data_IF_223572090698
#
_entry.id   IF_223572090698
#
_cell.length_a   1.000
_cell.length_b   1.000
_cell.length_c   1.000
_cell.angle_alpha   90.00
_cell.angle_beta   90.00
_cell.angle_gamma   90.00
#
_symmetry.space_group_name_H-M   'P 1'
#
loop_
_entity.id
_entity.type
_entity.pdbx_description
1 polymer ?
#
# COMPACT_ATOMS: atom_id res chain seq x y z
N UNK A 1 -1.05 -14.40 -8.95
CA UNK A 1 -1.99 -14.73 -8.07
C UNK A 1 -2.16 -13.96 -7.38
N UNK A 2 -3.63 -13.37 -6.69
CA UNK A 2 -3.61 -12.58 -5.56
C UNK A 2 -4.50 -13.57 -3.88
N UNK A 3 -4.10 -12.85 -3.06
CA UNK A 3 -4.25 -13.93 -1.68
C UNK A 3 -6.21 -13.70 -1.80
N UNK A 4 -7.08 -12.96 -2.30
CA UNK A 4 -8.30 -13.38 -2.31
C UNK A 4 -8.90 -13.80 -3.47
N UNK A 5 -8.09 -15.12 -3.57
CA UNK A 5 -8.60 -16.05 -5.10
C UNK A 5 -8.72 -17.47 -4.05
N UNK A 6 -10.09 -17.88 -5.27
CA UNK A 6 -10.47 -19.54 -4.32
C UNK A 6 -8.69 -20.25 -4.79
N UNK A 7 -8.29 -20.18 -5.88
CA UNK A 7 -6.89 -20.67 -5.79
C UNK A 7 -5.94 -21.01 -5.13
N UNK A 8 -5.37 -19.44 -4.27
CA UNK A 8 -4.76 -19.31 -3.45
C UNK A 8 -5.53 -19.43 -2.17
N UNK A 9 -6.58 -19.46 -1.66
CA UNK A 9 -6.87 -20.26 -0.71
C UNK A 9 -7.11 -21.58 -0.36
N UNK A 10 -7.50 -22.42 -1.35
CA UNK A 10 -7.71 -23.43 -1.32
C UNK A 10 -6.57 -24.80 -1.89
N UNK A 11 -5.59 -24.03 -2.68
CA UNK A 11 -4.28 -25.15 -3.75
C UNK A 11 -3.22 -24.25 -2.83
N UNK A 12 -2.90 -23.13 -2.88
CA UNK A 12 -1.63 -22.47 -3.20
C UNK A 12 -1.16 -22.25 -1.77
N UNK A 13 -2.22 -21.65 -0.62
CA UNK A 13 -1.75 -21.07 0.75
C UNK A 13 -1.70 -22.77 1.57
N UNK A 14 -2.60 -23.84 1.60
CA UNK A 14 -2.82 -24.93 2.32
C UNK A 14 -1.23 -25.95 1.63
N UNK A 15 -0.88 -25.73 0.42
CA UNK A 15 0.27 -26.70 0.04
C UNK A 15 1.14 -25.94 0.53
N UNK A 16 1.76 -24.63 0.41
CA UNK A 16 2.74 -23.97 1.11
C UNK A 16 2.72 -24.18 2.58
N UNK A 17 2.05 -24.05 2.97
CA UNK A 17 1.81 -24.27 4.93
C UNK A 17 2.09 -25.71 5.03
N UNK A 18 1.97 -26.93 4.28
CA UNK A 18 2.16 -28.37 4.47
C UNK A 18 3.71 -28.65 4.14
N UNK A 19 4.10 -27.86 3.16
CA UNK A 19 5.60 -28.35 2.73
C UNK A 19 6.44 -27.34 2.87
N UNK A 20 6.03 -26.66 4.02
CA UNK A 20 6.88 -25.48 4.80
C UNK A 20 7.00 -26.12 6.45
N UNK A 21 5.97 -26.35 6.68
CA UNK A 21 6.10 -27.42 8.59
C UNK A 21 6.66 -28.26 8.34
N UNK A 22 6.47 -29.28 7.06
CA UNK A 22 7.32 -30.77 6.64
C UNK A 22 9.11 -30.54 6.57
N UNK A 23 9.21 -29.39 6.16
CA UNK A 23 10.49 -29.17 5.58
C UNK A 23 11.53 -28.86 7.25
N UNK A 24 12.36 -29.33 7.19
CA UNK A 24 13.94 -29.24 8.20
C UNK A 24 13.89 -27.48 8.10
N UNK A 25 14.28 -27.18 9.47
CA UNK A 25 14.34 -25.66 9.64
C UNK A 25 15.43 -24.94 9.03
N UNK A 26 16.47 -25.82 8.51
CA UNK A 26 17.92 -25.18 7.38
C UNK A 26 17.17 -24.94 6.06
N UNK A 27 16.49 -25.84 5.78
CA UNK A 27 15.68 -25.14 4.17
C UNK A 27 14.52 -24.59 3.86
N UNK A 28 13.84 -24.37 4.96
CA UNK A 28 12.36 -23.69 5.28
C UNK A 28 12.58 -22.37 3.94
N UNK A 29 13.71 -21.47 4.22
CA UNK A 29 14.21 -20.22 3.29
C UNK A 29 13.59 -20.61 2.08
N UNK A 30 14.57 -21.55 1.20
CA UNK A 30 14.40 -21.99 0.38
C UNK A 30 12.94 -22.59 0.03
N UNK A 31 12.23 -23.48 0.56
CA UNK A 31 10.84 -23.70 0.47
C UNK A 31 10.32 -21.99 0.28
N UNK A 32 10.36 -21.10 1.14
CA UNK A 32 10.05 -19.67 0.67
C UNK A 32 10.04 -19.03 -0.50
N UNK A 33 11.41 -19.17 -0.88
CA UNK A 33 12.04 -18.47 -2.14
C UNK A 33 11.21 -19.18 -3.08
N UNK A 34 11.04 -20.50 -3.25
CA UNK A 34 10.70 -21.39 -4.11
C UNK A 34 8.83 -21.24 -4.56
N UNK A 35 8.81 -20.89 -3.50
CA UNK A 35 7.30 -20.97 -3.16
C UNK A 35 6.54 -19.35 -3.76
N UNK A 36 7.56 -18.66 -3.38
CA UNK A 36 7.09 -16.85 -3.42
C UNK A 36 7.47 -16.86 -4.97
N UNK A 37 8.43 -17.58 -5.75
CA UNK A 37 8.85 -17.48 -7.15
C UNK A 37 7.85 -17.90 -8.03
N UNK A 38 7.10 -19.32 -7.64
CA UNK A 38 5.78 -19.79 -8.40
C UNK A 38 4.82 -18.93 -8.20
N UNK A 39 4.57 -18.60 -6.69
CA UNK A 39 3.31 -17.28 -6.57
C UNK A 39 3.48 -16.13 -7.78
N UNK A 40 4.84 -15.61 -7.70
CA UNK A 40 4.61 -14.59 -8.58
C UNK A 40 4.97 -14.86 -10.41
N UNK A 41 5.02 -15.91 -10.68
CA UNK A 41 5.46 -16.79 -12.05
C UNK A 41 4.11 -17.25 -12.37
N UNK A 42 2.89 -17.24 -11.57
CA UNK A 42 1.54 -17.83 -11.73
C UNK A 42 0.63 -16.63 -12.77
N UNK A 43 1.62 -15.29 -11.51
CA UNK A 43 0.58 -13.97 -12.32
C UNK A 43 1.37 -13.34 -13.66
N UNK A 44 2.55 -13.42 -13.30
CA UNK A 44 3.67 -12.62 -14.12
C UNK A 44 5.32 -13.71 -14.67
N UNK A 45 4.57 -14.85 -15.40
CA UNK A 45 5.41 -15.52 -15.73
C UNK A 45 6.77 -14.54 -16.52
N UNK A 46 7.16 -13.70 -17.30
CA UNK A 46 8.01 -13.24 -18.06
C UNK A 46 8.94 -12.55 -16.79
N UNK A 47 8.02 -11.56 -16.42
CA UNK A 47 8.89 -10.90 -14.98
C UNK A 47 9.27 -11.22 -13.99
N UNK A 48 9.41 -12.61 -13.64
CA UNK A 48 10.33 -13.54 -12.99
C UNK A 48 11.40 -13.24 -13.05
N UNK A 49 12.45 -12.98 -14.24
CA UNK A 49 13.41 -12.64 -14.80
C UNK A 49 14.14 -11.16 -13.70
N UNK A 50 13.09 -10.14 -13.88
CA UNK A 50 12.91 -8.92 -13.14
C UNK A 50 13.43 -9.00 -11.75
N UNK A 51 12.95 -9.77 -11.02
CA UNK A 51 12.99 -9.58 -9.72
C UNK A 51 14.05 -10.26 -9.45
N UNK A 52 14.51 -11.65 -9.77
CA UNK A 52 15.79 -12.52 -9.77
C UNK A 52 17.14 -11.16 -10.30
N UNK A 53 16.88 -10.22 -11.47
CA UNK A 53 17.95 -9.50 -11.89
C UNK A 53 17.77 -8.55 -10.39
N UNK A 54 17.36 -7.49 -10.45
CA UNK A 54 17.25 -7.01 -9.27
C UNK A 54 17.54 -7.56 -7.52
N UNK A 55 17.43 -8.60 -7.42
CA UNK A 55 17.80 -9.78 -6.09
C UNK A 55 19.20 -9.59 -6.49
N UNK A 56 19.53 -10.04 -7.06
CA UNK A 56 21.20 -10.10 -7.78
C UNK A 56 21.99 -9.23 -7.90
N UNK A 57 21.79 -8.13 -8.23
CA UNK A 57 22.60 -6.72 -8.32
C UNK A 57 22.13 -6.38 -7.29
N UNK A 58 21.35 -6.09 -5.70
CA UNK A 58 21.36 -5.58 -4.81
C UNK A 58 22.36 -6.42 -3.83
N UNK A 59 21.74 -8.00 -3.83
CA UNK A 59 22.79 -9.09 -3.28
C UNK A 59 24.48 -8.58 -3.48
N UNK A 60 24.87 -8.37 -4.81
CA UNK A 60 25.93 -8.48 -5.46
C UNK A 60 27.14 -6.89 -5.20
N UNK A 61 25.41 -6.34 -4.47
CA UNK A 61 26.19 -5.02 -3.88
C UNK A 61 26.40 -4.64 -2.82
N UNK A 62 25.30 -5.83 -1.84
CA UNK A 62 26.32 -5.51 -0.30
C UNK A 62 26.89 -6.96 -0.53
N UNK A 63 28.06 -7.53 -1.19
CA UNK A 63 28.97 -8.18 -1.24
C UNK A 63 29.79 -7.29 -1.21
N UNK A 64 30.02 -6.51 -2.44
CA UNK A 64 31.35 -5.49 -2.93
C UNK A 64 31.12 -4.45 -1.72
N UNK A 65 29.82 -3.72 -0.95
CA UNK A 65 29.76 -2.72 0.25
C UNK A 65 30.71 -3.51 0.97
N UNK A 66 30.30 -4.35 1.69
CA UNK A 66 31.22 -5.35 3.05
C UNK A 66 32.86 -5.17 2.50
N UNK A 67 32.68 -5.77 1.50
CA UNK A 67 34.41 -5.78 0.55
C UNK A 67 35.36 -4.73 1.18
N UNK A 68 34.79 -3.11 0.14
CA UNK A 68 34.82 -1.85 0.47
C UNK A 68 35.33 -1.50 1.68
N UNK A 69 34.64 -1.87 3.03
CA UNK A 69 34.51 -1.15 3.90
C UNK A 69 35.26 -1.79 4.37
N UNK A 70 35.78 -3.21 4.63
CA UNK A 70 36.66 -3.52 5.27
C UNK A 70 38.02 -3.07 4.76
N UNK A 71 38.27 -2.73 3.49
CA UNK A 71 39.63 -2.44 3.46
C UNK A 71 39.10 -0.62 2.80
N UNK A 72 38.85 -0.07 3.95
CA UNK A 72 38.15 1.00 3.97
C UNK A 72 38.28 1.93 2.74
N UNK A 73 37.86 1.70 1.49
CA UNK A 73 37.77 2.10 0.18
C UNK A 73 36.68 2.96 -0.08
N UNK A 74 36.39 4.18 0.60
CA UNK A 74 35.40 4.71 0.63
C UNK A 74 34.69 5.31 -1.12
N UNK A 75 35.81 4.99 -2.09
CA UNK A 75 35.15 5.21 -3.46
C UNK A 75 34.57 4.03 -3.85
N UNK A 76 34.92 2.95 -3.48
CA UNK A 76 34.34 1.55 -3.90
C UNK A 76 33.31 1.36 -3.36
N UNK A 77 33.07 2.22 -1.96
CA UNK A 77 31.79 2.12 -1.17
C UNK A 77 30.64 2.66 -1.82
N UNK A 78 30.98 3.65 -2.21
CA UNK A 78 30.20 4.97 -3.13
C UNK A 78 30.06 4.77 -4.47
N UNK A 79 30.58 4.00 -5.27
CA UNK A 79 30.44 3.34 -6.38
C UNK A 79 29.26 2.04 -6.62
N UNK A 80 29.79 1.53 -5.59
CA UNK A 80 29.03 -0.09 -5.64
C UNK A 80 27.25 0.56 -5.56
N UNK A 81 26.90 1.63 -4.27
CA UNK A 81 25.95 2.29 -3.74
C UNK A 81 25.16 2.89 -5.39
N UNK A 82 26.43 3.67 -5.92
CA UNK A 82 25.06 4.43 -6.83
C UNK A 82 25.29 3.50 -8.20
N UNK A 83 26.30 2.53 -8.57
CA UNK A 83 25.81 1.41 -9.41
C UNK A 83 24.50 1.08 -9.20
N UNK A 84 23.67 0.27 -8.14
CA UNK A 84 22.53 -0.27 -7.76
C UNK A 84 21.50 0.65 -7.39
N UNK A 85 21.86 1.46 -6.66
CA UNK A 85 20.32 2.73 -6.78
C UNK A 85 19.96 2.78 -8.27
N UNK A 86 20.95 3.23 -9.39
CA UNK A 86 20.92 3.68 -10.34
C UNK A 86 19.99 2.79 -11.33
N UNK A 87 20.84 1.47 -11.18
CA UNK A 87 20.22 0.06 -11.89
C UNK A 87 18.80 -0.35 -11.20
N UNK A 88 18.55 0.32 -10.14
CA UNK A 88 17.62 -0.61 -9.43
C UNK A 88 16.53 0.89 -9.83
N UNK A 89 16.55 2.14 -10.24
CA UNK A 89 15.74 3.42 -9.87
C UNK A 89 15.21 3.21 -12.28
N UNK A 90 16.79 2.96 -12.98
CA UNK A 90 16.15 2.40 -14.48
C UNK A 90 15.54 1.56 -14.61
N UNK A 91 15.41 0.28 -13.59
CA UNK A 91 14.53 -0.37 -14.19
C UNK A 91 12.96 0.03 -14.01
N UNK A 92 12.96 0.39 -12.55
CA UNK A 92 11.61 1.37 -12.13
C UNK A 92 11.03 2.33 -13.47
N UNK A 93 12.19 2.81 -13.56
CA UNK A 93 11.86 4.12 -14.61
C UNK A 93 11.99 3.88 -15.99
N UNK A 94 12.19 2.79 -16.78
CA UNK A 94 11.63 2.15 -17.69
C UNK A 94 10.47 1.54 -17.41
N UNK A 95 10.09 0.86 -16.82
CA UNK A 95 8.58 -0.10 -17.05
C UNK A 95 7.28 0.88 -16.33
N UNK A 96 7.72 1.95 -15.47
CA UNK A 96 6.73 3.01 -15.20
C UNK A 96 6.75 4.47 -15.92
N UNK A 97 7.50 4.51 -16.61
CA UNK A 97 7.90 6.10 -17.09
C UNK A 97 8.03 5.87 -18.55
N UNK A 98 8.38 4.94 -19.30
CA UNK A 98 8.63 5.15 -20.90
C UNK A 98 8.12 5.58 -21.60
N UNK A 99 6.64 5.28 -21.72
CA UNK A 99 5.48 5.83 -22.06
C UNK A 99 5.07 7.53 -21.79
N UNK A 100 5.01 7.46 -20.69
CA UNK A 100 5.00 9.14 -19.95
C UNK A 100 5.94 10.03 -20.85
N UNK A 101 7.56 9.54 -20.75
CA UNK A 101 8.65 10.27 -21.11
C UNK A 101 8.30 10.60 -22.45
N UNK A 102 7.72 9.31 -23.47
CA UNK A 102 7.86 9.21 -24.99
C UNK A 102 6.37 9.97 -25.38
N UNK A 103 5.25 10.02 -24.81
CA UNK A 103 4.58 10.95 -24.85
C UNK A 103 4.78 12.68 -24.51
N UNK A 104 5.53 12.84 -23.49
CA UNK A 104 5.71 14.07 -23.05
C UNK A 104 7.02 14.53 -24.56
N UNK A 105 8.06 14.05 -24.75
CA UNK A 105 8.83 14.10 -26.16
C UNK A 105 7.70 14.45 -27.51
N UNK A 106 7.18 13.20 -27.35
CA UNK A 106 6.08 13.52 -28.94
C UNK A 106 5.20 15.29 -28.71
N UNK A 107 4.68 15.20 -27.07
CA UNK A 107 4.42 16.65 -27.28
C UNK A 107 5.24 17.79 -27.66
N UNK A 108 6.12 17.86 -27.18
CA UNK A 108 7.12 19.09 -27.50
C UNK A 108 7.77 18.94 -28.65
N UNK A 109 7.94 17.86 -29.39
CA UNK A 109 8.61 18.09 -30.88
C UNK A 109 7.52 18.27 -31.98
N UNK A 110 6.14 17.86 -31.49
CA UNK A 110 4.81 18.12 -32.14
C UNK A 110 4.75 16.64 -32.89
N UNK A 111 5.63 15.62 -32.76
CA UNK A 111 5.12 14.84 -33.03
C UNK A 111 4.91 12.57 -32.74
N UNK A 112 3.79 12.24 -33.07
CA UNK A 112 3.35 11.18 -32.27
C UNK A 112 4.60 9.88 -31.65
N UNK A 113 5.05 10.33 -31.13
CA UNK A 113 5.87 8.80 -30.25
C UNK A 113 5.32 7.43 -30.58
N UNK A 114 5.59 6.55 -30.69
CA UNK A 114 5.55 5.33 -30.96
C UNK A 114 5.05 4.93 -28.80
N UNK A 115 3.91 4.70 -28.45
CA UNK A 115 4.35 3.96 -27.58
C UNK A 115 4.52 2.46 -27.19
N UNK A 116 5.33 2.70 -26.19
CA UNK A 116 5.58 0.69 -26.07
C UNK A 116 4.52 -0.16 -25.59
N UNK A 117 3.69 0.44 -24.62
CA UNK A 117 2.89 -0.17 -23.87
C UNK A 117 3.12 -1.27 -22.77
N UNK A 118 4.58 -1.51 -22.47
CA UNK A 118 4.48 -2.41 -21.28
C UNK A 118 3.63 -2.50 -20.08
N UNK A 119 3.06 -3.89 -19.80
CA UNK A 119 2.53 -3.73 -18.74
C UNK A 119 3.31 -3.61 -17.10
N UNK A 120 3.28 -2.87 -16.76
CA UNK A 120 4.05 -2.36 -15.50
C UNK A 120 3.90 -3.80 -14.86
N UNK A 121 5.38 -4.56 -13.99
CA UNK A 121 5.52 -5.40 -13.84
C UNK A 121 5.26 -5.51 -12.15
N UNK A 122 3.95 -6.30 -11.83
CA UNK A 122 3.73 -6.54 -10.19
C UNK A 122 4.61 -6.69 -9.53
N UNK A 123 4.66 -5.22 -8.34
CA UNK A 123 5.18 -5.24 -6.95
C UNK A 123 6.40 -4.92 -7.52
N UNK A 124 6.98 -4.61 -8.76
CA UNK A 124 8.42 -3.52 -9.00
C UNK A 124 8.68 -1.80 -7.96
N UNK A 125 7.53 -1.53 -7.82
CA UNK A 125 8.01 -0.12 -6.55
C UNK A 125 8.40 -0.86 -5.71
N UNK A 126 7.67 -1.92 -5.53
CA UNK A 126 8.04 -2.45 -3.85
C UNK A 126 9.64 -3.05 -3.47
N UNK A 127 9.77 -3.91 -4.39
CA UNK A 127 11.08 -4.73 -4.68
C UNK A 127 12.26 -4.19 -4.82
N UNK A 128 11.99 -2.97 -5.60
CA UNK A 128 12.89 -2.02 -6.29
C UNK A 128 13.20 -0.83 -4.71
N UNK A 129 11.97 -0.20 -3.94
CA UNK A 129 12.30 0.18 -2.53
C UNK A 129 13.18 -0.83 -1.01
N UNK A 130 12.42 -2.26 -1.52
CA UNK A 130 13.31 -3.06 -0.29
C UNK A 130 14.92 -3.06 -0.85
N UNK A 131 14.93 -3.74 -2.35
CA UNK A 131 16.47 -3.44 -2.52
C UNK A 131 17.08 -2.24 -2.56
N UNK A 132 16.39 -1.26 -2.53
CA UNK A 132 17.35 0.09 -2.56
C UNK A 132 17.75 0.44 -0.58
N UNK A 133 16.69 0.08 -0.35
CA UNK A 133 17.01 0.18 1.45
C UNK A 133 17.98 -0.72 2.15
N UNK A 134 17.95 -1.30 1.45
CA UNK A 134 19.20 -2.81 2.02
C UNK A 134 20.75 -2.33 1.64
N UNK A 135 20.73 -2.08 0.34
CA UNK A 135 22.17 -1.41 0.12
C UNK A 135 22.82 -0.27 0.72
N UNK A 136 21.60 0.72 0.76
CA UNK A 136 21.60 1.84 1.43
C UNK A 136 22.02 1.71 3.20
N UNK A 137 21.27 0.51 3.87
CA UNK A 137 21.64 0.39 5.12
C UNK A 137 22.73 -0.60 5.56
N UNK A 138 23.10 -1.34 4.27
CA UNK A 138 24.30 -1.96 4.19
C UNK A 138 25.56 -0.84 4.48
N UNK A 139 25.53 0.13 3.50
CA UNK A 139 26.69 1.39 3.62
C UNK A 139 26.49 1.98 4.47
N UNK A 140 25.27 1.96 5.42
CA UNK A 140 25.04 2.74 6.09
C UNK A 140 25.69 2.18 7.99
N UNK A 141 25.83 0.78 7.41
CA UNK A 141 26.74 -0.17 8.47
C UNK A 141 25.49 -0.12 9.54
N UNK A 142 24.05 0.29 9.19
CA UNK A 142 23.23 -0.41 9.97
C UNK A 142 22.46 -1.79 9.66
N UNK A 143 22.87 -2.62 9.16
CA UNK A 143 22.67 -3.63 8.72
C UNK A 143 24.04 -5.00 8.47
N UNK A 144 23.84 -5.79 8.70
CA UNK A 144 25.20 -6.64 8.32
C UNK A 144 24.94 -7.60 6.75
N UNK A 145 25.61 -8.03 5.88
CA UNK A 145 25.40 -7.82 4.64
C UNK A 145 25.29 -9.98 4.88
N UNK A 146 24.06 -10.06 3.93
CA UNK A 146 23.44 -11.02 4.02
C UNK A 146 24.72 -11.78 2.81
N UNK A 147 25.03 -12.90 3.33
CA UNK A 147 26.21 -14.05 2.33
C UNK A 147 25.46 -14.90 1.89
N UNK A 148 24.07 -15.08 2.20
CA UNK A 148 22.83 -16.46 1.32
C UNK A 148 22.45 -15.64 0.47
N UNK A 149 22.36 -16.18 -0.76
CA UNK A 149 21.47 -15.63 -1.61
C UNK A 149 20.03 -15.95 -1.31
N UNK A 150 20.19 -17.45 -1.22
CA UNK A 150 18.66 -18.13 -0.90
C UNK A 150 17.74 -17.42 0.17
N UNK A 151 18.58 -17.04 1.63
CA UNK A 151 17.40 -16.05 2.34
C UNK A 151 17.68 -14.55 1.71
N UNK A 152 18.51 -14.10 0.84
CA UNK A 152 18.32 -12.75 0.39
C UNK A 152 17.06 -12.58 -0.86
N UNK A 153 17.58 -13.51 -1.26
CA UNK A 153 16.07 -13.56 -2.61
C UNK A 153 14.93 -14.30 -1.32
N UNK A 154 14.76 -15.06 -0.21
CA UNK A 154 13.73 -14.83 0.42
C UNK A 154 13.10 -13.37 0.68
N UNK A 155 14.01 -12.79 0.93
CA UNK A 155 13.78 -11.15 1.57
C UNK A 155 13.18 -10.89 0.89
N UNK A 156 13.60 -10.58 -0.34
CA UNK A 156 13.20 -9.69 -1.62
C UNK A 156 11.73 -10.58 -2.09
N UNK A 157 11.73 -11.69 -2.35
CA UNK A 157 10.80 -12.25 -3.33
C UNK A 157 9.44 -12.86 -2.34
N UNK A 158 9.42 -12.50 -0.86
CA UNK A 158 8.72 -13.08 -0.10
C UNK A 158 7.08 -12.77 0.21
N UNK A 159 6.18 -13.99 -0.88
CA UNK A 159 5.01 -13.69 -1.22
C UNK A 159 4.25 -12.87 -0.29
N UNK A 160 4.09 -12.98 1.09
CA UNK A 160 2.94 -12.05 1.87
C UNK A 160 3.05 -10.90 1.44
N UNK A 161 4.62 -10.20 1.06
CA UNK A 161 5.02 -8.85 1.07
C UNK A 161 5.01 -7.91 -0.35
N UNK A 162 4.90 -9.11 -1.20
CA UNK A 162 5.89 -8.78 -2.36
C UNK A 162 5.03 -7.63 -3.34
N UNK A 163 3.74 -8.02 -3.07
CA UNK A 163 2.87 -7.54 -4.27
C UNK A 163 2.34 -5.99 -3.69
N UNK A 164 1.95 -5.66 -2.54
CA UNK A 164 1.07 -4.86 -1.87
C UNK A 164 1.16 -4.90 -0.54
N UNK A 165 1.85 -5.70 0.22
CA UNK A 165 2.39 -5.65 1.95
C UNK A 165 3.35 -4.43 2.16
N UNK A 166 2.98 -4.50 3.51
CA UNK A 166 4.12 -3.51 4.17
C UNK A 166 5.33 -3.59 3.32
N UNK A 167 6.30 -2.79 3.35
CA UNK A 167 7.39 -2.37 2.63
C UNK A 167 8.39 -2.80 3.52
N UNK A 168 8.94 -3.69 3.97
CA UNK A 168 9.82 -4.54 4.82
C UNK A 168 11.13 -4.46 4.83
N UNK A 169 12.03 -3.40 5.32
CA UNK A 169 13.27 -2.77 5.36
C UNK A 169 14.08 -4.07 5.98
N UNK A 170 15.05 -4.65 5.74
CA UNK A 170 15.84 -5.92 5.80
C UNK A 170 16.37 -5.75 6.94
N UNK A 171 16.36 -4.29 7.83
CA UNK A 171 16.56 -4.60 8.99
C UNK A 171 15.59 -5.02 10.03
N UNK A 172 14.82 -5.22 9.79
CA UNK A 172 13.00 -5.40 10.65
C UNK A 172 12.79 -6.75 10.68
N UNK A 173 13.56 -7.50 9.70
CA UNK A 173 13.52 -9.26 10.02
C UNK A 173 14.67 -9.88 9.57
N UNK A 174 16.24 -9.19 9.65
CA UNK A 174 17.17 -9.90 9.25
C UNK A 174 17.80 -10.66 10.28
N UNK A 175 17.16 -10.55 11.78
CA UNK A 175 17.20 -12.25 12.59
C UNK A 175 16.08 -13.22 12.63
N UNK A 176 14.75 -12.69 12.05
CA UNK A 176 13.72 -13.45 11.42
C UNK A 176 14.38 -14.40 10.28
N UNK A 177 15.53 -13.85 9.53
CA UNK A 177 15.49 -14.19 8.55
C UNK A 177 16.36 -15.84 8.97
N UNK A 178 17.17 -15.45 9.95
CA UNK A 178 18.06 -16.82 10.74
C UNK A 178 17.43 -17.33 11.39
N UNK A 179 17.04 -16.89 12.58
CA UNK A 179 15.94 -17.74 14.03
C UNK A 179 14.43 -17.29 13.82
N UNK A 180 13.77 -17.46 13.41
CA UNK A 180 12.69 -16.98 13.59
C UNK A 180 11.68 -17.85 14.79
N UNK A 181 10.79 -17.58 15.11
CA UNK A 181 9.89 -19.20 16.14
C UNK A 181 8.68 -19.05 15.52
N UNK A 182 8.39 -19.92 15.13
CA UNK A 182 7.24 -20.56 14.98
C UNK A 182 6.52 -21.21 15.95
N UNK A 183 5.11 -20.52 16.55
CA UNK A 183 4.52 -20.64 17.63
C UNK A 183 3.17 -20.62 17.34
N UNK A 184 2.51 -21.85 17.41
CA UNK A 184 0.81 -22.27 17.62
C UNK A 184 0.19 -21.10 17.56
N UNK A 185 0.43 -19.74 18.72
CA UNK A 185 -0.07 -18.57 18.96
C UNK A 185 0.25 -17.71 17.81
N UNK A 186 1.13 -18.09 17.29
CA UNK A 186 1.71 -16.63 16.75
C UNK A 186 0.69 -17.29 14.94
N UNK A 187 0.61 -18.75 14.86
CA UNK A 187 -0.31 -19.15 13.59
C UNK A 187 -1.73 -18.50 13.74
N UNK A 188 -2.31 -18.98 14.88
CA UNK A 188 -3.42 -18.83 15.10
C UNK A 188 -4.15 -17.44 15.25
N UNK A 189 -3.03 -16.56 15.67
CA UNK A 189 -3.26 -15.29 15.60
C UNK A 189 -3.18 -14.14 13.95
N UNK A 190 -2.07 -15.28 13.46
CA UNK A 190 -2.11 -15.00 11.21
C UNK A 190 -3.12 -15.59 10.93
N UNK A 191 -4.03 -16.54 10.78
CA UNK A 191 -5.25 -17.01 10.29
C UNK A 191 -6.10 -15.94 10.51
N UNK A 192 -6.20 -15.66 12.02
CA UNK A 192 -7.64 -14.28 12.51
C UNK A 192 -7.12 -13.61 11.80
N UNK A 193 -5.87 -12.70 11.59
CA UNK A 193 -5.81 -11.60 11.24
C UNK A 193 -5.82 -11.60 9.26
N UNK A 194 -5.76 -12.55 9.23
CA UNK A 194 -5.83 -13.00 7.06
C UNK A 194 -6.93 -12.95 6.90
N UNK A 195 -8.06 -13.80 7.74
CA UNK A 195 -9.14 -13.81 7.83
C UNK A 195 -10.58 -12.40 8.01
N UNK A 196 -9.83 -11.84 8.80
CA UNK A 196 -10.50 -10.34 8.97
C UNK A 196 -9.77 -9.17 7.49
N UNK A 197 -8.98 -9.24 6.93
CA UNK A 197 -8.42 -9.29 5.99
C UNK A 197 -9.00 -9.47 4.58
N UNK A 198 -9.33 -10.11 4.34
CA UNK A 198 -9.87 -11.24 3.98
C UNK A 198 -11.74 -10.65 3.52
N UNK A 199 -12.24 -11.00 5.00
CA UNK A 199 -13.49 -10.26 4.97
C UNK A 199 -13.35 -8.68 4.88
N UNK A 200 -12.44 -8.29 4.93
CA UNK A 200 -12.10 -6.13 4.45
C UNK A 200 -11.94 -5.92 2.87
N UNK A 201 -11.32 -7.03 2.24
CA UNK A 201 -11.65 -6.93 0.77
C UNK A 201 -12.74 -7.59 0.15
N UNK A 202 -13.45 -8.28 0.47
CA UNK A 202 -14.25 -9.29 -0.26
C UNK A 202 -15.61 -8.87 0.36
N UNK A 203 -16.07 -8.36 1.84
CA UNK A 203 -16.89 -8.19 2.00
C UNK A 203 -17.51 -6.76 1.92
N UNK A 204 -16.36 -5.74 1.97
CA UNK A 204 -16.75 -4.54 2.34
C UNK A 204 -15.96 -3.61 0.88
N UNK A 205 -14.80 -3.93 0.52
CA UNK A 205 -13.99 -3.03 -0.47
C UNK A 205 -14.27 -3.25 -1.96
N UNK A 206 -14.55 -4.27 -2.22
CA UNK A 206 -15.04 -5.27 -3.07
C UNK A 206 -16.59 -4.50 -3.77
N UNK A 207 -17.87 -4.91 -2.76
CA UNK A 207 -18.84 -3.81 -3.31
C UNK A 207 -19.31 -2.48 -2.95
N UNK A 208 -18.55 -1.74 -2.72
CA UNK A 208 -18.02 -0.31 -2.23
C UNK A 208 -18.02 0.16 -3.50
N UNK A 209 -16.69 -0.77 -3.81
CA UNK A 209 -15.96 -0.31 -5.78
C UNK A 209 -16.89 -0.64 -6.62
N UNK A 210 -17.96 -1.63 -6.53
CA UNK A 210 -18.86 -1.41 -7.75
C UNK A 210 -19.59 -0.37 -7.63
N UNK A 211 -19.86 0.00 -6.66
CA UNK A 211 -20.57 1.67 -5.96
C UNK A 211 -19.73 2.77 -7.27
N UNK A 212 -18.91 2.62 -6.84
CA UNK A 212 -17.53 3.73 -7.01
C UNK A 212 -17.64 3.82 -9.12
N UNK A 213 -17.49 2.29 -9.32
CA UNK A 213 -17.26 2.32 -10.59
C UNK A 213 -18.58 2.75 -11.36
N UNK A 214 -19.92 1.59 -11.02
CA UNK A 214 -21.08 2.52 -11.41
C UNK A 214 -21.52 4.03 -11.43
N UNK A 215 -21.08 4.77 -10.77
CA UNK A 215 -21.29 6.33 -10.61
C UNK A 215 -19.81 6.92 -11.29
N UNK A 216 -18.92 6.04 -11.27
CA UNK A 216 -17.49 6.75 -12.39
C UNK A 216 -17.79 6.55 -13.53
N UNK A 217 -18.65 5.27 -14.35
CA UNK A 217 -19.32 5.39 -15.61
C UNK A 217 -20.68 6.24 -16.16
N UNK A 218 -21.21 7.06 -14.96
CA UNK A 218 -22.09 8.10 -15.55
C UNK A 218 -22.17 8.84 -16.33
N UNK A 219 -22.60 9.23 -17.53
CA UNK A 219 -22.67 10.48 -18.70
C UNK A 219 -22.96 11.92 -17.67
N UNK A 220 -21.92 12.45 -18.10
CA UNK A 220 -22.00 13.99 -17.70
C UNK A 220 -23.59 14.43 -17.44
N UNK A 221 -24.80 14.20 -18.00
CA UNK A 221 -25.96 14.56 -17.87
C UNK A 221 -26.24 13.83 -16.81
N UNK A 222 -26.11 12.68 -16.59
CA UNK A 222 -26.66 11.79 -15.21
C UNK A 222 -26.25 12.14 -13.84
N UNK A 223 -24.87 12.54 -13.86
CA UNK A 223 -23.54 12.39 -12.89
C UNK A 223 -24.44 13.64 -12.19
N UNK A 224 -24.71 13.60 -11.09
CA UNK A 224 -25.28 14.60 -9.90
C UNK A 224 -24.56 14.98 -8.67
N UNK A 225 -24.76 16.30 -8.28
CA UNK A 225 -23.56 16.57 -6.86
C UNK A 225 -24.08 15.08 -5.99
N UNK A 226 -24.81 14.65 -5.65
CA UNK A 226 -25.29 13.92 -4.44
C UNK A 226 -24.58 12.58 -4.99
N UNK A 227 -24.23 12.00 -6.42
CA UNK A 227 -23.84 10.73 -6.82
C UNK A 227 -22.39 11.36 -7.18
N UNK A 228 -22.05 12.55 -7.08
CA UNK A 228 -20.63 12.52 -7.20
C UNK A 228 -20.00 12.19 -5.38
N UNK A 229 -20.39 13.63 -4.60
CA UNK A 229 -20.19 12.94 -3.34
C UNK A 229 -20.16 11.57 -3.21
N UNK A 230 -21.00 10.52 -2.94
CA UNK A 230 -21.46 9.45 -3.00
C UNK A 230 -20.31 8.71 -3.40
N UNK A 231 -20.02 8.73 -4.85
CA UNK A 231 -18.86 8.14 -5.25
C UNK A 231 -17.71 8.41 -4.98
N UNK A 232 -17.18 9.60 -4.54
CA UNK A 232 -16.31 10.22 -3.72
C UNK A 232 -15.68 9.64 -2.43
N UNK A 233 -16.63 9.44 -1.35
CA UNK A 233 -16.94 8.93 -0.21
C UNK A 233 -16.67 7.32 -0.18
N UNK A 234 -17.33 6.80 -1.85
CA UNK A 234 -17.22 5.41 -1.88
C UNK A 234 -16.03 4.80 -2.10
N UNK A 235 -15.27 5.73 -3.28
CA UNK A 235 -13.96 5.19 -3.36
C UNK A 235 -12.92 5.21 -2.13
N UNK A 236 -13.10 6.48 -1.58
CA UNK A 236 -12.78 6.87 -0.43
C UNK A 236 -12.38 5.41 0.83
N UNK A 237 -13.62 5.14 0.79
CA UNK A 237 -13.86 3.92 2.08
C UNK A 237 -13.22 2.64 0.89
N UNK A 238 -13.31 2.48 -0.15
CA UNK A 238 -12.80 1.34 -1.07
C UNK A 238 -11.04 1.45 -0.59
N UNK A 239 -10.61 2.16 -1.10
CA UNK A 239 -9.15 2.49 -1.12
C UNK A 239 -8.22 1.50 0.33
N UNK A 240 -9.34 2.46 1.69
CA UNK A 240 -8.84 2.07 2.41
C UNK A 240 -8.92 0.78 3.42
N UNK A 241 -10.05 -0.25 2.64
CA UNK A 241 -10.59 -1.50 2.87
C UNK A 241 -9.74 -2.41 2.31
N UNK A 242 -9.73 -1.77 0.75
CA UNK A 242 -9.13 -2.49 0.06
C UNK A 242 -7.64 -2.83 0.80
N UNK A 243 -6.86 -1.93 0.70
CA UNK A 243 -5.35 -1.60 0.84
C UNK A 243 -5.01 -2.05 2.45
N UNK A 244 -5.77 -2.11 3.23
CA UNK A 244 -5.62 -2.38 4.54
C UNK A 244 -6.52 -3.51 4.79
N UNK A 245 -7.10 -4.12 4.15
CA UNK A 245 -7.14 -6.05 4.04
C UNK A 245 -6.41 -7.02 3.39
N UNK A 246 -5.48 -6.43 2.46
CA UNK A 246 -4.39 -7.05 1.73
C UNK A 246 -3.08 -6.50 2.55
N UNK A 247 -2.93 -5.67 3.36
CA UNK A 247 -2.19 -5.59 4.56
C UNK A 247 -2.41 -6.13 5.33
N UNK A 248 -3.34 -6.22 5.91
CA UNK A 248 -3.99 -7.14 7.17
C UNK A 248 -3.84 -9.11 6.52
N UNK A 249 -4.37 -9.12 5.84
CA UNK A 249 -3.57 -10.44 4.95
C UNK A 249 -2.04 -11.12 4.78
N UNK A 250 -1.61 -9.81 4.64
CA UNK A 250 -0.05 -9.74 4.16
C UNK A 250 0.76 -10.32 5.89
N UNK A 251 0.36 -9.24 6.57
CA UNK A 251 0.70 -9.20 8.14
C UNK A 251 0.17 -10.97 8.40
N UNK A 252 -0.44 -11.40 8.47
CA UNK A 252 -1.63 -12.71 8.94
C UNK A 252 -0.74 -13.33 8.17
N UNK A 253 -0.31 -13.73 7.16
CA UNK A 253 0.53 -14.92 6.20
C UNK A 253 2.15 -14.67 6.69
N UNK A 254 2.81 -13.20 7.09
CA UNK A 254 3.58 -13.41 7.69
C UNK A 254 3.68 -14.47 8.96
N UNK A 255 2.57 -13.79 9.65
CA UNK A 255 2.71 -14.23 11.36
C UNK A 255 2.45 -16.11 11.39
N UNK A 256 1.97 -16.48 9.86
CA UNK A 256 1.76 -17.96 9.88
C UNK A 256 3.38 -18.70 9.64
N UNK A 257 3.90 -18.01 8.99
CA UNK A 257 5.58 -18.36 8.84
C UNK A 257 6.13 -18.02 9.96
N UNK A 258 5.95 -17.50 10.94
CA UNK A 258 6.88 -16.91 12.00
C UNK A 258 7.76 -15.51 11.76
N UNK A 259 7.11 -14.87 10.94
CA UNK A 259 7.57 -13.17 10.75
C UNK A 259 6.33 -12.43 11.44
N UNK A 260 6.97 -11.41 11.92
CA UNK A 260 6.14 -10.30 12.38
C UNK A 260 6.50 -9.17 11.46
N UNK A 261 5.29 -9.09 10.42
CA UNK A 261 5.73 -7.25 10.28
C UNK A 261 4.72 -6.57 10.46
N UNK A 262 5.59 -4.67 10.21
CA UNK A 262 5.49 -4.01 10.76
C UNK A 262 3.57 -3.51 10.20
N UNK A 263 2.53 -2.80 11.30
CA UNK A 263 1.71 -2.75 10.46
C UNK A 263 1.96 -1.41 9.86
N UNK A 264 0.84 -1.76 8.70
CA UNK A 264 0.65 -0.50 7.56
C UNK A 264 -0.21 0.40 7.64
N UNK A 265 -1.07 0.50 8.05
CA UNK A 265 -2.77 1.33 8.95
C UNK A 265 -2.75 1.25 10.00
N UNK A 266 -3.04 2.75 10.97
CA UNK A 266 -3.97 2.67 12.17
C UNK A 266 -4.60 3.68 12.17
N UNK A 267 -6.09 3.20 11.82
CA UNK A 267 -7.14 3.99 11.71
C UNK A 267 -7.28 5.33 11.37
N UNK A 268 -6.53 5.37 9.87
CA UNK A 268 -6.15 6.71 9.43
C UNK A 268 -7.50 7.60 9.25
N UNK A 269 -8.68 7.42 9.61
CA UNK A 269 -9.94 7.99 9.26
C UNK A 269 -10.26 8.86 10.62
N UNK A 270 -9.29 8.12 11.79
CA UNK A 270 -10.04 9.06 12.92
C UNK A 270 -9.00 10.16 12.81
N UNK A 271 -8.11 10.39 12.39
CA UNK A 271 -6.76 11.62 12.13
C UNK A 271 -7.60 13.47 12.25
N UNK A 272 -7.16 14.05 13.32
CA UNK A 272 -7.32 15.05 13.06
C UNK A 272 -6.43 16.41 12.55
N UNK A 273 -5.48 16.08 11.74
CA UNK A 273 -5.08 16.34 10.85
C UNK A 273 -4.37 15.74 9.51
N UNK A 274 -3.91 16.57 8.47
CA UNK A 274 -3.17 15.77 7.42
C UNK A 274 -2.14 15.16 8.28
N UNK A 275 -1.44 15.98 8.58
CA UNK A 275 -0.02 15.45 9.15
C UNK A 275 -0.31 14.12 9.93
N UNK A 276 -1.22 13.40 10.77
CA UNK A 276 -1.37 12.70 11.93
C UNK A 276 -2.26 11.89 10.53
N UNK A 277 -2.80 11.83 9.76
CA UNK A 277 -3.40 11.01 8.38
C UNK A 277 -2.21 10.17 8.17
N UNK A 278 -1.32 11.08 7.61
CA UNK A 278 -0.28 10.40 6.67
C UNK A 278 0.49 9.25 7.69
N UNK A 279 0.87 9.63 9.13
CA UNK A 279 1.29 8.93 10.25
C UNK A 279 0.82 7.66 10.35
N UNK A 280 -0.67 7.75 10.00
CA UNK A 280 -1.71 6.50 10.35
C UNK A 280 -1.41 5.19 8.79
N UNK A 281 -1.70 6.16 7.89
CA UNK A 281 -1.93 5.87 6.24
C UNK A 281 -0.54 5.44 5.75
N UNK A 282 -0.74 3.89 5.54
CA UNK A 282 0.75 4.01 4.31
C UNK A 282 2.28 3.82 5.19
N UNK A 283 2.38 3.27 6.61
CA UNK A 283 3.02 3.84 7.41
C UNK A 283 4.46 3.24 6.83
N UNK A 284 4.74 2.02 6.04
CA UNK A 284 5.90 1.85 5.41
C UNK A 284 6.09 2.44 4.69
N UNK A 285 5.75 3.34 3.79
CA UNK A 285 5.83 3.84 2.26
C UNK A 285 6.51 5.31 2.97
N UNK A 286 5.54 6.00 4.15
CA UNK A 286 6.03 7.21 5.05
C UNK A 286 7.40 6.79 5.77
N UNK A 287 7.32 5.61 6.34
CA UNK A 287 8.72 5.42 7.16
C UNK A 287 10.06 5.33 5.96
N UNK A 288 9.85 4.69 5.00
CA UNK A 288 10.67 4.80 3.47
C UNK A 288 10.88 6.22 3.37
N UNK A 289 10.29 6.85 2.83
CA UNK A 289 10.78 8.29 2.38
C UNK A 289 11.38 9.44 3.45
N UNK A 290 10.66 9.28 4.28
CA UNK A 290 11.11 9.75 6.15
C UNK A 290 13.30 9.56 6.08
N UNK A 291 13.32 8.27 6.14
CA UNK A 291 14.66 7.44 6.36
C UNK A 291 15.44 7.82 5.21
N UNK A 292 15.35 7.20 3.97
CA UNK A 292 15.49 7.22 2.57
C UNK A 292 15.78 8.84 2.25
N UNK A 293 14.78 9.70 2.16
CA UNK A 293 14.66 10.94 1.36
C UNK A 293 15.19 11.88 2.06
N UNK A 294 14.19 12.21 3.31
CA UNK A 294 13.79 13.19 3.92
C UNK A 294 14.80 13.71 4.85
N UNK A 295 15.32 12.25 5.48
CA UNK A 295 16.18 13.06 6.50
C UNK A 295 17.72 13.25 5.64
N UNK A 296 18.25 12.48 4.64
CA UNK A 296 19.29 12.85 3.67
C UNK A 296 19.20 14.10 3.57
N UNK A 297 18.12 14.78 2.68
CA UNK A 297 18.10 15.72 2.01
C UNK A 297 18.35 17.06 3.49
N UNK A 298 18.46 16.74 4.70
CA UNK A 298 18.63 17.38 6.48
C UNK A 298 17.57 17.30 6.78
N UNK A 299 15.92 16.81 6.33
CA UNK A 299 14.92 17.08 7.77
C UNK A 299 14.75 18.54 7.76
N UNK A 300 14.38 18.59 9.24
CA UNK A 300 13.96 19.83 9.82
C UNK A 300 15.31 20.69 10.48
N UNK A 301 16.13 20.20 10.49
CA UNK A 301 17.23 20.86 10.92
C UNK A 301 18.27 22.16 10.19
N UNK A 302 17.97 22.14 8.80
CA UNK A 302 18.38 22.93 8.45
C UNK A 302 17.39 24.60 7.97
N UNK A 303 16.68 24.50 9.01
CA UNK A 303 16.09 25.77 8.89
C UNK A 303 14.63 25.54 8.05
N UNK A 304 13.65 26.73 7.96
CA UNK A 304 12.19 26.34 7.99
C UNK A 304 11.90 26.35 5.98
N UNK A 305 13.11 27.43 5.25
CA UNK A 305 13.01 27.07 4.09
C UNK A 305 13.39 25.97 3.13
N UNK A 306 14.40 25.34 4.30
CA UNK A 306 15.07 23.86 3.87
C UNK A 306 14.19 22.87 4.05
N UNK A 307 13.09 23.20 5.03
CA UNK A 307 12.35 22.03 5.57
C UNK A 307 10.79 22.07 4.37
N UNK A 308 10.89 23.26 3.64
CA UNK A 308 9.41 23.38 3.24
C UNK A 308 9.63 22.50 1.74
N UNK A 309 11.17 22.92 1.13
CA UNK A 309 11.74 22.20 0.32
C UNK A 309 11.74 20.98 0.34
N UNK A 310 12.35 19.96 1.15
CA UNK A 310 12.60 18.79 1.65
C UNK A 310 10.84 18.12 1.59
N UNK A 311 9.92 18.77 2.40
CA UNK A 311 8.95 18.46 2.12
C UNK A 311 8.27 18.78 0.48
N UNK A 312 8.10 19.30 -0.24
CA UNK A 312 7.65 19.27 -1.60
C UNK A 312 8.51 18.25 -2.71
N UNK A 313 9.57 17.90 -2.28
CA UNK A 313 10.66 17.29 -2.53
C UNK A 313 9.88 15.41 -2.52
N UNK A 314 9.32 15.46 -1.34
CA UNK A 314 9.09 14.03 -0.65
C UNK A 314 7.95 13.86 -0.84
N UNK A 315 6.88 15.05 -1.19
CA UNK A 315 5.86 14.65 -1.57
C UNK A 315 5.01 15.07 -2.88
N UNK A 316 5.96 15.36 -3.90
CA UNK A 316 6.56 15.42 -5.50
C UNK A 316 6.70 13.65 -6.02
N UNK A 317 7.58 13.07 -4.90
CA UNK A 317 7.98 12.05 -5.43
C UNK A 317 7.18 10.62 -5.18
N UNK A 318 6.51 10.97 -4.11
CA UNK A 318 5.52 10.28 -3.41
C UNK A 318 4.88 10.33 -4.39
N UNK A 319 3.58 11.30 -4.93
CA UNK A 319 2.90 11.17 -6.39
C UNK A 319 3.92 10.34 -7.48
N UNK A 320 4.80 10.84 -8.08
CA UNK A 320 5.27 10.22 -8.85
C UNK A 320 5.67 8.68 -8.95
N UNK A 321 5.92 8.37 -7.61
CA UNK A 321 5.63 6.73 -7.04
C UNK A 321 4.64 6.02 -7.18
N UNK A 322 3.16 6.63 -7.01
CA UNK A 322 2.05 6.23 -7.59
C UNK A 322 1.90 5.95 -8.82
N UNK A 323 2.19 6.34 -9.71
CA UNK A 323 2.32 6.50 -11.57
C UNK A 323 2.38 7.78 -12.08
N UNK A 324 2.48 7.55 -13.59
CA UNK A 324 3.24 8.28 -14.42
C UNK A 324 1.62 9.19 -15.04
N UNK A 325 0.95 9.57 -14.44
CA UNK A 325 -0.17 10.37 -14.53
C UNK A 325 -0.49 11.64 -13.85
N UNK A 326 -0.93 12.52 -14.68
CA UNK A 326 -0.55 13.93 -14.35
C UNK A 326 -1.75 13.72 -13.11
N UNK A 327 -2.54 13.81 -12.40
CA UNK A 327 -3.61 13.31 -11.14
C UNK A 327 -2.60 13.04 -10.38
N UNK A 328 -1.52 12.10 -10.35
CA UNK A 328 -0.91 11.82 -8.99
C UNK A 328 0.20 13.15 -8.41
N UNK A 329 0.98 13.55 -9.96
CA UNK A 329 1.63 14.69 -9.50
C UNK A 329 0.92 15.91 -8.82
N UNK A 330 -0.21 16.32 -9.46
CA UNK A 330 -1.25 17.08 -8.88
C UNK A 330 -1.71 16.66 -7.48
N UNK A 331 -1.94 14.97 -7.11
CA UNK A 331 -2.06 14.74 -5.84
C UNK A 331 -0.82 15.07 -4.41
N UNK A 332 0.34 14.85 -5.03
CA UNK A 332 1.25 15.36 -4.50
C UNK A 332 1.69 16.60 -3.89
N UNK A 333 1.53 17.19 -5.01
CA UNK A 333 1.28 18.97 -4.83
C UNK A 333 0.38 18.87 -3.94
N UNK A 334 -0.96 18.47 -3.97
CA UNK A 334 -1.85 19.00 -3.01
C UNK A 334 -1.80 18.83 -1.30
N UNK A 335 -1.05 17.79 -1.22
CA UNK A 335 -1.06 17.16 -0.10
C UNK A 335 0.49 17.60 0.85
N UNK A 336 1.33 18.44 -0.06
CA UNK A 336 2.72 18.98 -0.04
C UNK A 336 2.26 20.30 0.39
N UNK A 337 1.40 20.98 -0.13
CA UNK A 337 0.25 22.41 0.20
C UNK A 337 -0.18 22.29 1.30
N UNK A 338 -1.12 21.00 2.02
CA UNK A 338 -1.68 21.12 2.90
C UNK A 338 -0.74 20.87 4.22
N UNK A 339 0.25 20.34 4.18
CA UNK A 339 1.49 19.87 5.15
C UNK A 339 2.25 21.16 5.10
N UNK A 340 2.29 21.64 4.56
CA UNK A 340 3.00 23.80 4.73
C UNK A 340 2.13 23.76 5.25
N UNK A 341 0.65 24.09 5.15
CA UNK A 341 -0.20 24.99 5.83
C UNK A 341 -0.32 24.78 7.17
N UNK A 342 -0.26 23.32 7.56
CA UNK A 342 -0.73 22.93 8.56
C UNK A 342 0.28 23.03 9.38
N UNK A 343 1.84 23.03 8.75
CA UNK A 343 2.85 23.74 9.51
C UNK A 343 3.26 25.11 9.97
N UNK A 344 2.79 25.76 8.95
CA UNK A 344 2.90 27.38 9.47
C UNK A 344 1.48 27.79 10.26
N UNK A 345 0.43 27.24 10.32
CA UNK A 345 -0.64 27.69 10.96
C UNK A 345 -1.49 26.82 12.09
N UNK A 346 -0.60 25.93 12.20
CA UNK A 346 -0.91 24.88 13.79
C UNK A 346 -0.80 25.64 14.94
N UNK A 347 0.21 26.45 15.01
CA UNK A 347 0.23 26.98 16.08
C UNK A 347 -0.68 28.36 16.53
N UNK A 348 -1.09 29.04 15.51
CA UNK A 348 -1.84 30.54 15.60
C UNK A 348 -3.47 30.00 15.31
N UNK A 349 -3.64 28.60 14.80
CA UNK A 349 -5.15 28.82 14.72
C UNK A 349 -5.57 26.90 14.66
N UNK A 350 -4.37 26.19 14.21
CA UNK A 350 -5.46 24.69 14.76
C UNK A 350 -5.25 24.28 16.08
N UNK A 351 -4.22 24.45 16.94
CA UNK A 351 -3.85 23.97 17.88
C UNK A 351 -5.44 24.57 18.79
N UNK A 352 -6.01 25.64 18.42
CA UNK A 352 -6.73 26.31 19.17
C UNK A 352 -8.70 25.58 18.54
N UNK A 353 -8.83 25.30 17.99
CA UNK A 353 -9.91 24.52 17.15
C UNK A 353 -10.52 23.49 18.13
N UNK A 354 -11.79 23.04 17.99
CA UNK A 354 -12.52 21.58 19.22
C UNK A 354 -11.46 20.40 18.05
N UNK A 355 -11.32 19.56 18.97
CA UNK A 355 -10.72 18.39 17.85
C UNK A 355 -11.90 17.89 16.84
N UNK A 356 -12.95 18.37 17.47
CA UNK A 356 -14.19 17.43 16.09
C UNK A 356 -14.03 18.45 14.79
N UNK A 357 -13.76 19.56 14.95
CA UNK A 357 -13.80 20.55 13.55
C UNK A 357 -12.35 20.02 12.94
N UNK A 358 -11.32 20.01 13.88
CA UNK A 358 -9.96 19.49 13.07
C UNK A 358 -10.35 18.02 12.37
N UNK A 359 -11.07 17.44 12.65
CA UNK A 359 -11.22 15.90 12.55
C UNK A 359 -12.27 16.20 10.94
N UNK A 360 -13.55 17.17 10.93
CA UNK A 360 -13.91 17.36 9.80
C UNK A 360 -13.60 17.80 8.72
N UNK A 361 -12.24 19.24 9.20
CA UNK A 361 -11.25 19.57 8.04
C UNK A 361 -10.47 18.63 7.72
N UNK A 362 -10.07 17.20 8.54
CA UNK A 362 -8.99 16.17 7.83
C UNK A 362 -9.39 15.84 6.78
N UNK A 363 -10.70 14.97 6.96
CA UNK A 363 -11.53 14.31 6.55
C UNK A 363 -12.01 14.87 5.51
N UNK A 364 -12.61 16.23 5.12
CA UNK A 364 -13.08 16.93 4.04
C UNK A 364 -11.92 17.08 3.15
N UNK A 365 -10.09 17.64 3.47
CA UNK A 365 -9.60 17.21 2.42
C UNK A 365 -9.02 16.32 2.19
N UNK A 366 -9.10 15.22 2.89
CA UNK A 366 -8.62 14.03 2.78
C UNK A 366 -9.94 12.94 1.62
N UNK A 367 -10.89 13.57 1.49
CA UNK A 367 -11.96 12.75 0.62
C UNK A 367 -11.56 13.34 -0.30
N UNK A 368 -11.36 15.16 -0.49
CA UNK A 368 -10.98 15.26 -1.97
C UNK A 368 -9.76 14.75 -2.81
N UNK A 369 -8.62 14.62 -1.93
CA UNK A 369 -7.51 14.44 -2.23
C UNK A 369 -8.01 12.90 -2.70
N UNK A 370 -8.43 11.87 -2.29
CA UNK A 370 -8.85 10.87 -3.16
C UNK A 370 -9.59 11.03 -4.17
N UNK A 371 -10.46 11.48 -4.25
CA UNK A 371 -11.18 12.41 -5.59
C UNK A 371 -10.21 12.47 -6.55
N UNK A 372 -9.19 13.25 -6.05
CA UNK A 372 -7.94 13.94 -7.28
C UNK A 372 -7.25 12.62 -7.69
N UNK A 373 -6.94 11.25 -6.69
CA UNK A 373 -6.55 10.49 -6.72
C UNK A 373 -6.84 9.34 -8.12
N UNK A 374 -8.56 9.15 -8.00
CA UNK A 374 -9.15 8.20 -8.64
C UNK A 374 -9.42 8.72 -9.99
N UNK A 375 -9.39 9.52 -10.24
CA UNK A 375 -9.09 10.44 -11.90
C UNK A 375 -7.90 10.07 -12.78
N UNK A 376 -7.64 9.52 -13.72
CA UNK A 376 -6.62 9.51 -14.66
C UNK A 376 -6.30 10.03 -15.33
N UNK A 377 -7.74 10.75 -15.83
CA UNK A 377 -7.97 11.09 -16.92
C UNK A 377 -8.24 12.93 -16.58
N UNK A 378 -7.49 14.22 -16.49
CA UNK A 378 -7.81 15.40 -16.03
C UNK A 378 -8.84 15.99 -16.55
N UNK A 379 -9.31 16.04 -17.61
CA UNK A 379 -10.63 16.69 -18.33
C UNK A 379 -11.72 16.03 -17.53
N UNK A 380 -11.97 14.75 -17.49
CA UNK A 380 -12.69 14.22 -16.35
C UNK A 380 -12.81 13.99 -14.88
N UNK A 381 -11.91 14.30 -14.69
CA UNK A 381 -11.28 14.77 -13.19
C UNK A 381 -12.26 16.20 -12.72
N UNK A 382 -11.40 17.00 -13.63
CA UNK A 382 -12.11 17.99 -13.74
C UNK A 382 -13.51 18.53 -13.61
N UNK A 383 -14.09 18.04 -14.65
CA UNK A 383 -15.39 17.67 -14.65
C UNK A 383 -16.18 17.28 -13.33
N UNK A 384 -15.86 15.83 -12.89
CA UNK A 384 -16.20 15.52 -11.90
C UNK A 384 -16.19 16.48 -10.66
N UNK A 385 -15.21 17.26 -10.49
CA UNK A 385 -15.06 18.01 -9.52
C UNK A 385 -16.05 19.18 -9.70
N UNK A 386 -16.49 19.62 -10.43
CA UNK A 386 -17.21 20.84 -11.39
C UNK A 386 -18.64 20.24 -10.65
N UNK A 387 -19.00 18.94 -10.84
CA UNK A 387 -20.44 18.57 -10.60
C UNK A 387 -20.02 18.44 -8.67
N UNK A 388 -18.66 17.62 -8.40
CA UNK A 388 -19.05 17.92 -7.05
C UNK A 388 -19.67 19.24 -6.35
N UNK A 389 -18.82 19.95 -6.90
CA UNK A 389 -19.22 21.43 -6.39
C UNK A 389 -20.72 22.10 -6.61
N UNK A 390 -21.32 21.71 -7.22
CA UNK A 390 -22.86 22.27 -7.99
C UNK A 390 -22.53 22.93 -9.04
N UNK A 391 -21.57 22.93 -9.76
CA UNK A 391 -21.24 23.95 -10.97
C UNK A 391 -21.59 23.47 -12.04
N UNK A 392 -22.15 22.13 -12.16
CA UNK A 392 -22.87 21.74 -13.29
C UNK A 392 -24.69 21.89 -13.03
N UNK A 393 -25.12 22.48 -11.94
CA UNK A 393 -26.62 22.32 -12.08
C UNK A 393 -27.40 21.32 -11.47
N UNK A 394 -26.97 20.32 -11.75
CA UNK A 394 -27.76 18.99 -11.67
C UNK A 394 -27.31 18.45 -10.06
N UNK A 395 -28.97 18.59 -9.54
CA UNK A 395 -28.09 18.42 -7.65
C UNK A 395 -28.18 16.99 -7.17
N UNK A 396 -29.69 16.70 -7.94
CA UNK A 396 -30.19 15.40 -7.20
C UNK A 396 -30.90 14.61 -8.84
N UNK A 397 -31.08 13.46 -8.59
CA UNK A 397 -32.04 12.76 -9.73
C UNK A 397 -32.35 11.00 -9.02
N UNK A 398 -33.28 10.70 -9.45
CA UNK A 398 -33.70 9.62 -8.98
C UNK A 398 -32.49 8.14 -8.69
N UNK A 399 -32.21 8.21 -9.71
CA UNK A 399 -30.24 7.21 -9.59
C UNK A 399 -29.70 7.47 -8.65
N UNK A 400 -29.50 8.56 -8.35
CA UNK A 400 -28.76 8.97 -7.19
C UNK A 400 -29.22 8.50 -5.57
N UNK A 401 -30.58 8.66 -5.49
CA UNK A 401 -31.29 8.24 -4.10
C UNK A 401 -31.13 6.93 -4.19
N UNK A 402 -31.51 6.00 -5.47
CA UNK A 402 -31.79 4.66 -5.52
C UNK A 402 -30.34 4.25 -5.31
N UNK A 403 -28.60 4.35 -6.15
CA UNK A 403 -27.86 4.27 -5.12
C UNK A 403 -27.86 4.44 -3.75
N UNK A 404 -28.36 5.21 -3.19
CA UNK A 404 -28.10 5.75 -1.77
C UNK A 404 -28.40 4.88 -1.09
N UNK A 405 -30.08 5.17 -1.07
CA UNK A 405 -30.99 4.01 -0.27
C UNK A 405 -30.42 2.62 -0.43
N UNK A 406 -29.74 2.16 -1.69
CA UNK A 406 -29.24 0.42 -2.04
C UNK A 406 -27.94 0.34 -1.38
N UNK A 407 -27.22 0.92 -0.61
CA UNK A 407 -25.87 1.36 -0.52
C UNK A 407 -25.20 1.79 1.17
N UNK A 408 -26.56 1.93 1.33
CA UNK A 408 -26.45 2.78 2.67
C UNK A 408 -26.07 1.94 4.41
N UNK A 409 -26.49 0.88 4.13
CA UNK A 409 -26.30 -0.03 5.31
C UNK A 409 -24.88 -0.38 5.02
N UNK A 410 -24.33 -0.65 4.03
CA UNK A 410 -23.09 -0.99 3.59
C UNK A 410 -21.89 0.19 4.29
N UNK A 411 -21.99 1.48 3.16
CA UNK A 411 -21.54 2.42 3.97
C UNK A 411 -22.05 2.98 5.43
N UNK A 412 -22.45 2.56 5.90
CA UNK A 412 -22.84 3.03 7.95
C UNK A 412 -21.76 1.64 8.10
N UNK A 413 -21.96 0.56 7.58
CA UNK A 413 -20.65 -0.41 8.44
C UNK A 413 -19.09 0.04 8.13
N UNK A 414 -18.97 0.42 6.67
CA UNK A 414 -17.68 0.57 5.98
C UNK A 414 -17.49 1.80 7.34
N UNK A 415 -18.00 3.05 7.06
CA UNK A 415 -17.69 4.21 8.18
C UNK A 415 -17.36 3.63 9.86
N UNK A 416 -18.69 2.93 10.51
CA UNK A 416 -18.36 2.57 11.71
C UNK A 416 -17.02 1.49 11.61
N UNK A 417 -16.55 0.44 10.57
CA UNK A 417 -15.62 -0.75 10.60
C UNK A 417 -13.87 0.55 10.71
N UNK A 418 -14.10 1.57 9.45
CA UNK A 418 -13.27 2.42 9.74
C UNK A 418 -12.47 3.31 10.77
N UNK A 419 -13.16 2.89 11.85
CA UNK A 419 -12.58 3.68 13.41
C UNK A 419 -12.33 2.39 14.17
N UNK A 420 -11.83 3.01 15.27
CA UNK A 420 -11.41 2.14 16.11
C UNK A 420 -12.96 1.83 17.29
N UNK A 421 -14.00 2.74 17.11
CA UNK A 421 -14.69 3.11 18.39
C UNK A 421 -15.61 1.08 18.61
N UNK A 422 -15.87 0.91 17.30
CA UNK A 422 -16.58 -0.33 17.16
C UNK A 422 -15.69 -1.09 18.42
N UNK A 423 -14.14 -1.53 17.80
CA UNK A 423 -13.25 -2.19 19.10
C UNK A 423 -13.56 -1.98 20.46
N UNK A 424 -13.10 -0.23 20.35
CA UNK A 424 -13.33 -0.20 21.84
C UNK A 424 -14.60 -0.43 22.54
N UNK A 425 -15.80 -0.44 21.69
CA UNK A 425 -17.07 -0.76 22.28
C UNK A 425 -17.30 -2.16 22.52
N UNK A 426 -16.86 -2.79 21.90
CA UNK A 426 -17.06 -4.45 21.90
C UNK A 426 -15.84 -4.84 23.22
N UNK A 427 -14.84 -4.50 23.22
CA UNK A 427 -13.99 -4.76 24.46
C UNK A 427 -14.38 -4.12 25.66
N UNK A 428 -15.17 -3.33 25.75
CA UNK A 428 -15.77 -2.43 27.02
C UNK A 428 -16.77 -3.50 27.49
N UNK A 429 -17.48 -3.52 26.51
CA UNK A 429 -18.82 -3.00 27.05
C UNK A 429 -19.68 -5.01 26.42
N UNK A 430 -19.12 -5.64 25.83
CA UNK A 430 -19.60 -6.90 25.69
C UNK A 430 -18.60 -8.19 25.86
N UNK A 431 -17.06 -8.10 25.28
CA UNK A 431 -16.25 -9.03 25.91
C UNK A 431 -15.31 -8.64 26.48
N UNK A 432 -15.21 -8.61 27.44
CA UNK A 432 -13.59 -8.56 28.35
C UNK A 432 -12.48 -9.17 28.15
N UNK A 433 -11.54 -8.60 28.02
CA UNK A 433 -9.98 -9.39 27.71
C UNK A 433 -10.02 -10.88 28.29
N UNK A 434 -9.60 -11.79 27.68
CA UNK A 434 -8.88 -12.97 28.34
C UNK A 434 -10.70 -13.65 28.77
N UNK A 435 -11.85 -13.44 28.11
CA UNK A 435 -12.91 -14.71 28.76
C UNK A 435 -13.02 -15.49 27.42
N UNK A 436 -13.44 -16.72 28.23
CA UNK A 436 -13.41 -18.15 27.00
C UNK A 436 -14.85 -17.55 25.96
N UNK A 437 -15.66 -16.53 26.40
CA UNK A 437 -17.12 -16.44 25.29
C UNK A 437 -16.04 -15.50 24.57
N UNK A 438 -15.32 -14.66 25.10
CA UNK A 438 -14.79 -13.76 23.78
C UNK A 438 -14.19 -14.80 22.29
N UNK A 439 -13.33 -15.82 23.42
CA UNK A 439 -12.67 -16.49 22.17
C UNK A 439 -13.67 -17.02 21.37
N UNK A 440 -14.60 -18.12 21.59
CA UNK A 440 -15.74 -18.67 20.91
C UNK A 440 -16.42 -17.48 19.87
N UNK A 441 -16.70 -16.34 20.45
CA UNK A 441 -17.37 -15.68 19.74
C UNK A 441 -16.40 -14.63 18.50
N UNK A 442 -15.24 -14.87 19.29
CA UNK A 442 -14.18 -14.49 17.65
C UNK A 442 -13.93 -15.16 16.68
N UNK A 443 -13.71 -16.46 16.92
CA UNK A 443 -13.74 -18.17 16.25
C UNK A 443 -14.52 -18.10 15.33
N UNK A 444 -16.02 -17.95 16.12
CA UNK A 444 -17.22 -17.73 15.19
C UNK A 444 -17.29 -16.68 14.48
N UNK A 445 -17.13 -15.61 14.48
CA UNK A 445 -17.29 -14.04 13.81
C UNK A 445 -16.16 -14.79 12.68
N UNK A 446 -14.77 -15.20 12.74
CA UNK A 446 -14.08 -15.26 11.90
C UNK A 446 -14.63 -16.72 10.74
N UNK A 447 -15.22 -17.65 11.56
CA UNK A 447 -15.86 -18.44 10.60
C UNK A 447 -17.02 -17.79 9.76
N UNK A 448 -17.69 -17.24 10.30
CA UNK A 448 -18.79 -16.59 9.15
C UNK A 448 -18.29 -15.55 8.46
N UNK A 449 -17.34 -14.99 8.92
CA UNK A 449 -16.68 -13.89 7.57
C UNK A 449 -15.91 -14.88 6.72
N UNK A 450 -15.55 -15.64 7.03
CA UNK A 450 -14.68 -16.73 5.79
C UNK A 450 -15.20 -16.93 5.00
N UNK A 451 -17.33 -17.63 5.58
CA UNK A 451 -17.72 -18.66 4.72
C UNK A 451 -18.62 -17.66 3.52
N UNK A 452 -18.80 -16.52 4.40
CA UNK A 452 -19.27 -15.24 3.21
C UNK A 452 -18.60 -14.82 2.29
N UNK A 453 -17.21 -14.70 2.58
CA UNK A 453 -16.00 -14.28 1.93
C UNK A 453 -16.13 -15.36 0.81
N UNK A 454 -15.85 -16.82 0.79
CA UNK A 454 -15.80 -17.59 0.21
C UNK A 454 -17.17 -17.58 -0.92
N UNK A 455 -18.20 -17.61 -0.37
CA UNK A 455 -19.63 -17.17 -0.96
C UNK A 455 -19.48 -16.06 -2.27
N UNK A 456 -18.74 -15.09 -1.93
CA UNK A 456 -19.36 -13.73 -2.65
C UNK A 456 -17.77 -14.47 -3.58
N UNK A 457 -16.78 -14.57 -3.12
CA UNK A 457 -15.70 -15.22 -4.19
C UNK A 457 -16.25 -16.48 -5.32
N UNK A 458 -16.90 -17.01 -5.01
CA UNK A 458 -17.35 -18.02 -5.84
C UNK A 458 -18.48 -17.31 -6.79
N UNK A 459 -19.12 -16.40 -6.54
CA UNK A 459 -20.71 -15.70 -7.09
C UNK A 459 -19.74 -14.51 -8.10
N UNK A 460 -18.51 -14.05 -7.88
CA UNK A 460 -18.01 -13.24 -8.60
C UNK A 460 -16.86 -13.16 -9.45
N UNK A 461 -17.19 -13.31 -10.99
CA UNK A 461 -15.90 -12.99 -12.10
C UNK A 461 -15.05 -12.45 -11.95
N UNK A 462 -14.73 -10.88 -11.04
CA UNK A 462 -13.96 -9.90 -10.59
C UNK A 462 -14.00 -9.35 -9.17
N UNK A 463 -12.28 -9.79 -9.06
CA UNK A 463 -11.87 -9.51 -7.88
C UNK A 463 -10.60 -8.77 -8.34
N UNK A 464 -10.32 -7.74 -8.29
CA UNK A 464 -9.37 -6.57 -8.44
C UNK A 464 -8.90 -6.38 -7.57
N UNK A 465 -7.68 -5.96 -7.28
CA UNK A 465 -7.24 -5.22 -6.32
C UNK A 465 -6.68 -3.93 -6.83
N UNK A 466 -7.24 -2.74 -6.17
CA UNK A 466 -6.51 -1.37 -6.63
C UNK A 466 -5.47 -0.79 -6.84
N UNK A 467 -4.75 -1.28 -6.16
CA UNK A 467 -2.91 -1.12 -5.88
C UNK A 467 -2.32 -1.69 -7.65
N UNK A 468 -2.95 -2.64 -8.15
CA UNK A 468 -2.29 -2.76 -9.44
C UNK A 468 -2.81 -2.24 -10.74
N UNK A 469 -3.32 -0.96 -10.55
CA UNK A 469 -3.49 0.06 -11.72
C UNK A 469 -2.77 1.01 -10.93
N UNK A 470 -2.07 1.24 -10.30
CA UNK A 470 -1.07 2.30 -10.11
C UNK A 470 0.38 1.96 -10.01
#
# INVERSE_FOLDING_TARGET
MVFSSLLFLFRFLPIMLVVYYCTPRRFRNAVLFGGSLVFYAWGEPVYIVLILFSTLVAYCAGLRLSYYQKRENKRGQICSLTIACVVSLLLLGFFKYADFFLRMVGYVAGVEMPQLNLPLPIGISFYTFQTMSYVIDVYRKEVKVQKNFVTFGTYVALFPQLIAGPIIRYQTVEEQMVKRKETIDLFSKGIVRFMIGLGKKVLIANPIGDLFREIAGMGAADLTTVSAWLGVIAFTLQIYFDFSGYSDMAIGLGSMFGFSFPENFKHPYESKSITEFWRRWHISLGTWFKEYVYIPLGGNRKGFGRQILNISIVWLLTGLWHGAYGNFVVWGIYYGILLMIEKLLWKPVFSRLPSFFMHLYTMFFVILGWGIFSWQDMADGTNYFKTLFGISGNFVNREAMYLLSSYLILLVIAIIGSVSLLRTCINRFFLPEKTMRREVCGTLFVVVVFILSVALLVNSSYNPFLYFRF
#
